data_IF_059257977004
#
_entry.id   IF_059257977004
#
_cell.length_a   1.000
_cell.length_b   1.000
_cell.length_c   1.000
_cell.angle_alpha   90.00
_cell.angle_beta   90.00
_cell.angle_gamma   90.00
#
_symmetry.space_group_name_H-M   'P 1'
#
loop_
_entity.id
_entity.type
_entity.pdbx_description
1 polymer ?
#
# COMPACT_ATOMS: atom_id res chain seq x y z
N UNK A 1 14.23 17.51 35.37
CA UNK A 1 13.58 18.99 35.05
C UNK A 1 14.55 19.62 34.39
N UNK A 2 14.09 19.90 32.57
CA UNK A 2 14.61 20.74 31.66
C UNK A 2 13.85 20.63 30.62
N UNK A 3 12.84 22.29 30.71
CA UNK A 3 11.79 22.19 29.88
C UNK A 3 12.83 22.84 28.75
N UNK A 4 12.08 22.04 27.64
CA UNK A 4 12.69 22.24 26.41
C UNK A 4 11.55 23.65 26.05
N UNK A 5 11.96 24.60 25.52
CA UNK A 5 10.84 25.51 25.04
C UNK A 5 11.09 25.39 23.45
N UNK A 6 9.54 25.09 23.49
CA UNK A 6 9.67 25.12 21.75
C UNK A 6 8.73 26.21 21.38
N UNK A 7 10.01 26.90 19.95
CA UNK A 7 9.36 28.29 19.54
C UNK A 7 7.57 28.04 18.96
N UNK A 8 7.04 28.31 19.44
CA UNK A 8 5.69 28.78 18.91
C UNK A 8 5.67 29.03 17.25
N UNK A 9 5.65 27.97 16.77
CA UNK A 9 5.25 28.55 14.94
C UNK A 9 4.18 29.41 14.30
N UNK A 10 4.56 30.74 14.25
CA UNK A 10 3.66 31.68 14.14
C UNK A 10 2.50 31.46 13.00
N UNK A 11 1.54 31.11 13.25
CA UNK A 11 0.49 31.12 11.32
C UNK A 11 0.83 32.24 10.74
N UNK A 12 1.61 31.78 10.00
CA UNK A 12 2.24 32.80 8.75
C UNK A 12 1.39 32.62 7.38
N UNK A 13 0.15 32.52 7.43
CA UNK A 13 -0.49 32.44 6.37
C UNK A 13 -0.99 33.55 5.39
N UNK A 14 -0.53 33.06 3.87
CA UNK A 14 -0.29 34.29 2.72
C UNK A 14 0.67 35.26 2.46
N UNK A 15 1.70 34.46 1.69
CA UNK A 15 2.23 35.91 0.76
C UNK A 15 2.96 35.34 -0.35
N UNK A 16 2.15 34.62 -1.28
CA UNK A 16 2.19 34.50 -2.48
C UNK A 16 1.76 35.59 -3.41
N UNK A 17 0.69 35.79 -3.00
CA UNK A 17 -0.35 37.18 -3.70
C UNK A 17 0.92 38.24 -4.41
N UNK A 18 1.48 38.17 -5.22
CA UNK A 18 2.34 39.38 -6.29
C UNK A 18 3.65 39.17 -5.95
N UNK A 19 3.79 37.40 -6.60
CA UNK A 19 5.44 36.94 -6.94
C UNK A 19 5.37 37.21 -8.36
N UNK A 20 6.56 37.52 -8.52
CA UNK A 20 6.46 37.65 -10.37
C UNK A 20 6.78 36.34 -11.09
N UNK A 21 5.90 35.52 -11.90
CA UNK A 21 5.71 34.29 -12.23
C UNK A 21 7.77 33.77 -12.96
N UNK A 22 8.58 34.69 -13.22
CA UNK A 22 9.89 34.38 -13.48
C UNK A 22 10.37 33.62 -12.04
N UNK A 23 10.40 34.70 -11.09
CA UNK A 23 10.82 34.75 -9.92
C UNK A 23 10.47 33.48 -9.01
N UNK A 24 9.57 32.95 -9.16
CA UNK A 24 8.71 31.58 -8.69
C UNK A 24 9.31 30.44 -9.87
N UNK A 25 9.26 30.72 -11.18
CA UNK A 25 9.77 29.66 -11.61
C UNK A 25 11.41 29.46 -11.33
N UNK A 26 12.43 30.24 -11.40
CA UNK A 26 13.72 30.40 -10.89
C UNK A 26 13.97 29.82 -9.27
N UNK A 27 12.88 29.89 -8.32
CA UNK A 27 13.06 29.35 -7.33
C UNK A 27 12.57 27.85 -7.34
N UNK A 28 11.64 27.69 -8.22
CA UNK A 28 11.22 26.02 -8.29
C UNK A 28 12.09 24.96 -9.16
N UNK A 29 13.02 26.05 -9.81
CA UNK A 29 13.88 25.12 -9.98
C UNK A 29 15.25 25.16 -9.68
N UNK A 30 15.41 25.72 -9.02
CA UNK A 30 16.99 26.19 -7.74
C UNK A 30 16.57 24.90 -6.22
N UNK A 31 15.03 24.87 -6.19
CA UNK A 31 14.50 24.02 -5.19
C UNK A 31 14.19 22.64 -5.76
N UNK A 32 14.49 22.29 -6.72
CA UNK A 32 14.26 20.80 -7.49
C UNK A 32 15.83 20.53 -7.71
N UNK A 33 17.00 21.38 -7.97
CA UNK A 33 18.11 20.80 -7.58
C UNK A 33 18.75 20.88 -6.53
N UNK A 34 18.61 21.12 -5.48
CA UNK A 34 18.98 20.78 -4.55
C UNK A 34 18.10 19.67 -3.25
N UNK A 35 17.20 19.49 -3.93
CA UNK A 35 16.40 18.09 -3.44
C UNK A 35 16.40 17.10 -4.67
N UNK A 36 17.29 17.33 -5.34
CA UNK A 36 17.64 15.94 -6.42
C UNK A 36 18.57 14.95 -5.86
N UNK A 37 19.84 15.43 -5.44
CA UNK A 37 20.70 14.59 -4.75
C UNK A 37 20.76 13.96 -3.69
N UNK A 38 19.87 14.66 -2.19
CA UNK A 38 19.53 14.26 -1.41
C UNK A 38 18.42 13.22 -1.03
N UNK A 39 17.53 13.20 -2.18
CA UNK A 39 16.47 12.35 -2.62
C UNK A 39 17.29 10.57 -3.64
N UNK A 40 18.18 10.92 -4.14
CA UNK A 40 18.96 10.29 -4.75
C UNK A 40 19.66 9.09 -3.50
N UNK A 41 20.58 10.02 -2.55
CA UNK A 41 20.82 9.61 -1.56
C UNK A 41 20.48 8.77 -0.73
N UNK A 42 18.84 9.34 -0.36
CA UNK A 42 18.07 8.69 0.62
C UNK A 42 17.65 7.32 -0.05
N UNK A 43 16.90 7.22 -0.88
CA UNK A 43 16.79 6.28 -2.06
C UNK A 43 17.61 5.11 -1.92
N UNK A 44 18.80 5.19 -2.15
CA UNK A 44 19.71 4.29 -1.85
C UNK A 44 20.10 3.94 -0.20
N UNK A 45 20.39 4.52 0.86
CA UNK A 45 19.80 4.50 2.32
C UNK A 45 18.88 3.46 1.84
N UNK A 46 17.53 3.55 1.96
CA UNK A 46 16.48 2.93 2.19
C UNK A 46 16.84 1.41 1.58
N UNK A 47 17.52 1.75 0.22
CA UNK A 47 17.22 -0.25 -0.09
C UNK A 47 18.49 -0.86 0.44
N UNK A 48 19.65 -0.01 1.05
CA UNK A 48 20.64 -0.80 2.13
C UNK A 48 19.92 -1.25 3.48
N UNK A 49 18.94 -0.42 4.09
CA UNK A 49 18.26 -0.79 5.02
C UNK A 49 17.25 -1.96 4.85
N UNK A 50 16.34 -2.17 3.45
CA UNK A 50 15.98 -2.86 3.28
C UNK A 50 16.26 -4.61 2.83
N UNK A 51 17.66 -4.25 2.50
CA UNK A 51 18.83 -5.30 2.22
C UNK A 51 19.09 -6.08 3.51
N UNK A 52 19.96 -5.30 4.50
CA UNK A 52 19.89 -5.04 5.99
C UNK A 52 18.72 -6.40 7.03
N UNK A 53 17.79 -5.18 6.56
CA UNK A 53 16.46 -6.16 7.21
C UNK A 53 15.84 -7.68 6.50
N UNK A 54 16.31 -8.05 5.49
CA UNK A 54 16.22 -8.98 5.10
C UNK A 54 14.67 -8.74 4.43
N UNK A 55 14.60 -7.32 4.05
CA UNK A 55 12.71 -7.68 3.36
C UNK A 55 13.12 -7.32 1.83
N UNK A 56 11.93 -7.77 1.49
CA UNK A 56 12.07 -8.31 -0.04
C UNK A 56 12.13 -6.58 -1.05
N UNK A 57 13.15 -6.70 -2.26
CA UNK A 57 13.76 -5.53 -2.90
C UNK A 57 12.27 -4.34 -3.27
N UNK A 58 12.85 -3.24 -3.46
CA UNK A 58 11.68 -2.05 -3.64
C UNK A 58 11.46 -2.76 -5.23
N UNK A 59 9.73 -2.73 -5.53
CA UNK A 59 9.40 -2.74 -6.70
C UNK A 59 9.68 -2.32 -7.23
N UNK A 60 10.59 -2.16 -8.45
CA UNK A 60 10.40 -1.57 -9.93
C UNK A 60 8.90 -0.95 -10.41
N UNK A 61 8.10 -0.09 -10.17
CA UNK A 61 7.37 0.20 -11.17
C UNK A 61 7.61 0.94 -12.41
N UNK A 62 7.14 0.24 -13.22
CA UNK A 62 7.41 0.69 -14.72
C UNK A 62 6.16 1.67 -14.62
N UNK A 63 6.50 3.03 -15.65
CA UNK A 63 5.55 3.76 -15.52
C UNK A 63 4.23 3.39 -15.92
N UNK A 64 3.25 4.18 -15.57
CA UNK A 64 2.00 3.87 -15.68
C UNK A 64 1.49 3.45 -17.49
N UNK A 65 0.97 2.51 -17.70
CA UNK A 65 0.78 1.85 -18.98
C UNK A 65 -0.68 2.76 -19.94
N UNK A 66 -1.11 3.78 -19.07
CA UNK A 66 -2.32 4.29 -19.29
C UNK A 66 -2.01 4.55 -20.88
N UNK A 67 -0.63 5.43 -20.97
CA UNK A 67 -0.84 5.51 -22.56
C UNK A 67 -1.51 4.61 -23.59
N UNK A 68 -0.66 3.53 -23.32
CA UNK A 68 -0.44 1.91 -24.26
C UNK A 68 -1.72 1.73 -24.26
N UNK A 69 -3.17 1.99 -23.47
CA UNK A 69 -4.54 1.54 -23.58
C UNK A 69 -4.75 2.48 -24.57
N UNK A 70 -4.47 3.60 -25.27
CA UNK A 70 -4.92 4.32 -26.48
C UNK A 70 -4.75 3.72 -27.40
N UNK A 71 -3.98 2.56 -27.96
CA UNK A 71 -3.77 1.53 -29.30
C UNK A 71 -4.37 0.44 -28.90
N UNK A 72 -5.35 0.49 -29.99
CA UNK A 72 -5.97 -0.76 -30.24
C UNK A 72 -5.15 -2.21 -30.14
N UNK A 73 -4.67 -2.95 -29.44
CA UNK A 73 -4.25 -4.09 -29.59
C UNK A 73 -4.97 -5.64 -29.50
N UNK A 74 -5.09 -6.03 -30.86
CA UNK A 74 -5.96 -7.42 -30.93
C UNK A 74 -5.68 -8.25 -29.47
N UNK A 75 -7.05 -8.70 -29.30
CA UNK A 75 -6.42 -9.94 -28.12
C UNK A 75 -5.80 -11.26 -28.14
N UNK A 76 -4.09 -11.15 -28.54
CA UNK A 76 -3.85 -12.18 -28.69
C UNK A 76 -4.22 -13.70 -27.39
N UNK A 77 -4.81 -14.48 -27.77
CA UNK A 77 -5.47 -15.89 -27.07
C UNK A 77 -4.40 -15.74 -26.02
N UNK A 78 -4.48 -15.74 -24.83
CA UNK A 78 -3.67 -15.56 -23.10
C UNK A 78 -4.26 -17.15 -22.62
N UNK A 79 -3.82 -18.25 -22.71
CA UNK A 79 -3.59 -19.13 -21.78
C UNK A 79 -4.73 -20.04 -21.36
N UNK A 80 -4.70 -20.90 -20.40
CA UNK A 80 -5.85 -21.39 -19.64
C UNK A 80 -6.13 -20.29 -18.60
N UNK A 81 -7.13 -19.60 -18.62
CA UNK A 81 -7.72 -18.93 -17.75
C UNK A 81 -7.70 -19.48 -16.14
N UNK A 82 -6.73 -18.73 -15.81
CA UNK A 82 -6.29 -18.98 -14.54
C UNK A 82 -8.10 -18.55 -13.61
N UNK A 83 -7.94 -20.51 -12.74
CA UNK A 83 -9.48 -20.15 -12.40
C UNK A 83 -9.45 -19.13 -11.25
N UNK A 84 -10.17 -18.54 -11.33
CA UNK A 84 -10.35 -17.27 -10.32
C UNK A 84 -10.55 -18.08 -9.04
N UNK A 85 -10.82 -17.24 -7.73
CA UNK A 85 -11.11 -18.11 -6.53
C UNK A 85 -12.61 -18.47 -6.59
N UNK A 86 -12.77 -19.62 -6.25
CA UNK A 86 -14.61 -19.78 -6.48
C UNK A 86 -15.08 -18.92 -5.53
N UNK A 87 -16.21 -17.66 -5.61
CA UNK A 87 -16.90 -17.04 -4.95
C UNK A 87 -16.98 -17.77 -4.48
N UNK A 88 -16.52 -18.03 -2.94
CA UNK A 88 -16.89 -18.56 -1.63
C UNK A 88 -18.12 -18.60 -1.05
N UNK A 89 -18.97 -19.46 -1.29
CA UNK A 89 -20.15 -19.11 -0.28
C UNK A 89 -20.25 -18.70 1.30
N UNK A 90 -20.82 -17.78 1.50
CA UNK A 90 -20.87 -17.74 3.33
C UNK A 90 -21.39 -18.97 3.47
N UNK A 91 -21.01 -19.64 4.32
CA UNK A 91 -21.38 -21.20 5.01
C UNK A 91 -21.37 -20.70 6.61
N UNK A 92 -21.19 -19.44 7.27
CA UNK A 92 -21.71 -19.35 8.17
C UNK A 92 -21.52 -17.90 9.12
N UNK A 93 -21.80 -17.37 9.35
CA UNK A 93 -22.01 -15.86 10.01
C UNK A 93 -21.43 -15.81 11.60
N UNK A 94 -20.31 -15.28 11.81
CA UNK A 94 -19.56 -15.26 13.32
C UNK A 94 -19.85 -13.76 13.62
N UNK A 95 -20.45 -13.11 14.73
CA UNK A 95 -19.80 -12.74 15.72
C UNK A 95 -18.77 -12.07 16.15
N UNK A 96 -17.94 -11.28 16.44
CA UNK A 96 -16.48 -11.13 17.33
C UNK A 96 -17.07 -10.28 18.28
N UNK A 97 -17.02 -10.73 19.63
CA UNK A 97 -17.46 -9.86 20.78
C UNK A 97 -16.55 -9.22 21.02
N UNK A 98 -16.69 -7.98 21.34
CA UNK A 98 -15.33 -7.07 21.83
C UNK A 98 -16.14 -6.61 23.00
N UNK A 99 -15.51 -6.44 24.23
CA UNK A 99 -15.82 -5.27 25.26
C UNK A 99 -15.21 -3.75 24.94
N UNK A 100 -16.10 -2.92 24.70
CA UNK A 100 -15.41 -1.46 23.80
C UNK A 100 -15.22 -0.88 25.60
N UNK A 101 -13.95 0.02 25.23
CA UNK A 101 -13.61 1.06 26.21
C UNK A 101 -14.39 2.15 26.96
N UNK A 102 -14.52 2.64 27.80
CA UNK A 102 -15.26 3.91 28.49
C UNK A 102 -15.20 4.62 27.39
N UNK A 103 -16.39 5.31 26.92
CA UNK A 103 -16.50 6.27 26.12
C UNK A 103 -16.26 6.47 24.48
N UNK A 104 -16.67 4.86 24.68
CA UNK A 104 -16.36 4.78 22.86
C UNK A 104 -18.04 4.52 22.53
N UNK A 105 -18.32 4.96 21.34
CA UNK A 105 -19.10 5.08 20.43
C UNK A 105 -19.14 4.19 19.34
N UNK A 106 -20.82 3.25 19.56
CA UNK A 106 -20.94 2.37 18.46
C UNK A 106 -20.98 2.84 16.73
N UNK A 107 -20.19 2.86 15.83
CA UNK A 107 -20.19 3.72 14.51
C UNK A 107 -21.09 2.96 13.55
N UNK A 108 -20.38 1.30 13.64
CA UNK A 108 -21.60 -0.05 12.56
C UNK A 108 -20.04 -1.05 12.69
N UNK A 109 -21.22 -2.21 11.92
CA UNK A 109 -20.11 -3.08 11.57
C UNK A 109 -19.46 -2.96 10.47
N UNK A 110 -18.20 -3.99 10.03
CA UNK A 110 -17.70 -4.05 9.06
C UNK A 110 -17.61 -5.57 8.69
N UNK A 111 -17.87 -5.83 7.99
CA UNK A 111 -17.83 -7.81 7.37
C UNK A 111 -16.74 -7.70 6.58
N UNK A 112 -15.99 -8.94 6.71
CA UNK A 112 -15.03 -9.55 6.49
C UNK A 112 -15.44 -10.84 5.85
N UNK A 113 -14.69 -11.48 4.63
CA UNK A 113 -15.01 -12.79 4.70
C UNK A 113 -14.30 -13.61 4.68
N UNK A 114 -13.88 -14.97 5.08
CA UNK A 114 -12.74 -15.43 5.40
C UNK A 114 -13.03 -17.12 5.18
N UNK A 115 -12.19 -17.88 4.31
CA UNK A 115 -12.11 -18.92 4.51
C UNK A 115 -11.60 -20.17 5.19
N UNK A 116 -11.92 -20.66 5.88
CA UNK A 116 -10.95 -21.72 6.29
C UNK A 116 -10.71 -22.87 6.00
N UNK A 117 -9.41 -23.55 6.30
CA UNK A 117 -9.39 -25.44 5.55
C UNK A 117 -9.11 -25.83 6.59
N UNK A 118 -10.15 -27.04 7.10
CA UNK A 118 -10.01 -27.82 8.35
C UNK A 118 -9.46 -29.02 7.67
N UNK A 119 -8.31 -29.73 8.10
CA UNK A 119 -7.40 -30.79 8.05
C UNK A 119 -8.27 -31.85 9.09
N UNK A 120 -8.13 -33.18 8.78
CA UNK A 120 -8.27 -34.16 10.01
C UNK A 120 -7.67 -35.12 9.74
N UNK A 121 -7.67 -36.28 10.22
CA UNK A 121 -7.01 -37.51 10.27
C UNK A 121 -7.40 -38.52 9.66
N UNK A 122 -7.40 -39.71 8.72
CA UNK A 122 -8.53 -40.50 8.54
C UNK A 122 -7.44 -41.68 8.29
N UNK A 123 -7.47 -43.01 8.81
CA UNK A 123 -7.19 -44.05 8.41
C UNK A 123 -7.42 -44.57 7.40
N UNK A 124 -7.63 -44.64 6.53
CA UNK A 124 -8.26 -45.79 5.07
C UNK A 124 -7.33 -47.04 4.66
N UNK A 125 -7.87 -48.14 4.89
CA UNK A 125 -7.55 -49.30 4.48
C UNK A 125 -7.86 -49.44 2.93
N UNK A 126 -6.50 -49.53 2.14
CA UNK A 126 -7.24 -49.77 0.37
C UNK A 126 -7.10 -51.14 0.19
N UNK A 127 -7.75 -51.90 -0.68
CA UNK A 127 -7.76 -53.06 -1.36
C UNK A 127 -8.11 -52.76 -2.81
N UNK A 128 -7.37 -53.66 -3.76
CA UNK A 128 -7.18 -53.59 -5.08
C UNK A 128 -7.35 -55.35 -5.68
N UNK A 129 -8.14 -55.55 -6.59
CA UNK A 129 -8.74 -56.95 -7.20
C UNK A 129 -6.60 -56.79 -8.20
N UNK A 130 -6.87 -58.32 -8.30
CA UNK A 130 -6.00 -58.97 -8.86
C UNK A 130 -6.19 -59.48 -10.49
#
# INVERSE_FOLDING_TARGET
MAGGVIPSGDGGATRFSNADPAALLDMILQLRAEVAGPRAENASLKDEIRRLKGLSPRPTLKPSGMEQSSKRSSPVATGPKRRGSSRAIVTEERRLCYEPPPGSRFVGRTSFVVQDLTSGVRVVRYHRDR
#
